data_IF_185631580207
#
_entry.id   IF_185631580207
#
_cell.length_a   1.000
_cell.length_b   1.000
_cell.length_c   1.000
_cell.angle_alpha   90.00
_cell.angle_beta   90.00
_cell.angle_gamma   90.00
#
_symmetry.space_group_name_H-M   'P 1'
#
loop_
_entity.id
_entity.type
_entity.pdbx_description
1 polymer ?
#
# COMPACT_ATOMS: atom_id res chain seq x y z
N UNK A 1 18.48 17.35 -1.50
CA UNK A 1 16.63 17.25 -1.36
C UNK A 1 16.38 17.50 -2.79
N UNK A 2 16.35 16.75 -3.58
CA UNK A 2 15.63 17.22 -5.45
C UNK A 2 13.74 17.20 -5.23
N UNK A 3 13.24 18.13 -5.09
CA UNK A 3 11.54 18.62 -5.18
C UNK A 3 10.76 18.25 -5.77
N UNK A 4 11.49 17.78 -7.05
CA UNK A 4 10.76 17.23 -8.65
C UNK A 4 10.91 15.50 -8.00
N UNK A 5 11.82 15.43 -7.26
CA UNK A 5 11.78 13.97 -7.33
C UNK A 5 10.41 13.38 -5.99
N UNK A 6 9.61 12.81 -6.54
CA UNK A 6 8.78 11.70 -5.40
C UNK A 6 9.33 10.80 -4.63
N UNK A 7 10.80 10.12 -5.49
CA UNK A 7 10.88 8.59 -4.87
C UNK A 7 12.05 9.43 -3.15
N UNK A 8 13.09 10.77 -3.76
CA UNK A 8 13.62 11.40 -2.92
C UNK A 8 12.75 12.17 -1.81
N UNK A 9 11.42 12.40 -1.79
CA UNK A 9 10.75 13.00 -1.17
C UNK A 9 9.84 11.98 -0.18
N UNK A 10 9.58 10.42 -0.67
CA UNK A 10 9.60 9.56 0.56
C UNK A 10 9.94 8.96 1.01
N UNK A 11 11.49 9.14 0.41
CA UNK A 11 12.65 8.38 1.55
C UNK A 11 13.04 9.48 2.51
N UNK A 12 12.71 10.87 2.23
CA UNK A 12 12.93 11.85 2.78
C UNK A 12 12.05 11.96 4.34
N UNK A 13 10.84 11.15 3.78
CA UNK A 13 9.64 11.07 4.79
C UNK A 13 10.29 10.35 6.42
N UNK A 14 10.22 10.85 7.60
CA UNK A 14 10.10 10.70 8.81
C UNK A 14 10.02 9.33 9.14
N UNK A 15 8.94 7.83 8.37
CA UNK A 15 8.92 7.07 8.66
C UNK A 15 9.68 6.26 8.11
N UNK A 16 10.30 6.16 6.87
CA UNK A 16 11.17 6.06 6.05
C UNK A 16 12.36 6.11 6.23
N UNK A 17 13.11 6.81 7.13
CA UNK A 17 14.14 7.46 7.79
C UNK A 17 14.54 6.79 9.15
N UNK A 18 13.06 6.59 9.78
CA UNK A 18 13.48 5.88 11.29
C UNK A 18 13.35 4.66 10.77
N UNK A 19 12.33 4.06 9.89
CA UNK A 19 12.67 2.60 9.62
C UNK A 19 13.99 1.78 9.04
N UNK A 20 14.43 2.85 8.01
CA UNK A 20 15.74 2.55 7.40
C UNK A 20 16.99 2.50 8.53
N UNK A 21 17.32 3.15 9.58
CA UNK A 21 18.03 3.53 10.70
C UNK A 21 17.53 2.16 11.30
N UNK A 22 16.34 1.72 11.83
CA UNK A 22 16.41 0.41 12.76
C UNK A 22 17.20 -0.98 12.01
N UNK A 23 16.48 -0.70 10.44
CA UNK A 23 17.36 -2.16 9.70
C UNK A 23 18.49 -2.00 8.99
N UNK A 24 19.10 -0.92 8.96
CA UNK A 24 20.71 -0.84 9.21
C UNK A 24 21.09 -1.17 10.50
N UNK A 25 21.03 -0.58 11.82
CA UNK A 25 21.55 -0.71 12.77
C UNK A 25 21.47 -2.41 13.58
N UNK A 26 20.19 -3.26 13.15
CA UNK A 26 20.53 -4.44 12.79
C UNK A 26 21.07 -5.38 11.90
N UNK A 27 21.85 -4.83 11.16
CA UNK A 27 22.94 -5.55 10.27
C UNK A 27 24.24 -4.94 10.81
N UNK A 28 24.33 -4.09 11.46
CA UNK A 28 25.93 -3.67 11.65
C UNK A 28 26.12 -3.27 13.51
N UNK A 29 25.03 -4.28 14.27
CA UNK A 29 25.21 -4.44 15.82
C UNK A 29 25.51 -3.38 16.55
N UNK A 30 24.79 -3.78 17.44
CA UNK A 30 24.45 -2.31 18.63
C UNK A 30 23.55 -2.57 19.40
N UNK A 31 24.09 -1.64 21.08
CA UNK A 31 23.10 -1.98 21.72
C UNK A 31 21.69 -1.11 21.50
N UNK A 32 20.69 -1.37 22.33
CA UNK A 32 19.25 -0.60 22.25
C UNK A 32 19.45 0.76 22.58
N UNK A 33 20.27 1.11 23.20
CA UNK A 33 20.65 2.55 23.75
C UNK A 33 20.66 3.41 22.81
N UNK A 34 21.96 2.84 21.59
CA UNK A 34 22.18 3.75 20.62
C UNK A 34 21.18 3.96 19.35
N UNK A 35 20.67 2.58 19.59
CA UNK A 35 19.65 3.01 18.73
C UNK A 35 18.40 4.10 18.83
N UNK A 36 18.07 4.03 19.94
CA UNK A 36 16.98 4.84 20.53
C UNK A 36 17.75 6.57 20.36
N UNK A 37 18.96 6.57 21.21
CA UNK A 37 19.15 7.89 20.53
C UNK A 37 19.57 8.45 19.26
N UNK A 38 19.55 7.57 18.58
CA UNK A 38 20.00 7.68 16.73
C UNK A 38 18.68 7.81 16.55
N UNK A 39 17.48 7.26 16.81
CA UNK A 39 16.25 7.81 16.35
C UNK A 39 15.49 9.15 16.93
N UNK A 40 16.06 9.30 18.18
CA UNK A 40 15.52 10.85 18.90
C UNK A 40 16.39 11.53 18.36
N UNK A 41 17.74 11.73 17.56
CA UNK A 41 18.18 12.98 17.08
C UNK A 41 17.53 13.14 15.71
N UNK A 42 17.34 12.09 15.03
CA UNK A 42 16.55 11.95 13.23
C UNK A 42 15.18 12.74 13.51
N UNK A 43 14.71 12.38 14.69
CA UNK A 43 13.31 13.08 14.99
C UNK A 43 13.52 14.38 15.10
N UNK A 44 14.48 14.91 15.93
CA UNK A 44 14.57 16.20 16.18
C UNK A 44 15.08 16.90 15.07
N UNK A 45 15.85 16.48 14.39
CA UNK A 45 16.69 16.99 12.84
C UNK A 45 15.79 17.37 11.96
N UNK A 46 14.25 16.32 11.95
CA UNK A 46 13.51 16.34 10.99
C UNK A 46 12.57 17.30 11.29
N UNK A 47 11.97 17.77 12.85
CA UNK A 47 11.20 18.23 12.72
C UNK A 47 11.75 19.83 12.68
N UNK A 48 12.96 19.90 12.87
CA UNK A 48 13.50 21.19 12.64
C UNK A 48 13.80 21.55 11.14
N UNK A 49 14.01 20.93 10.39
CA UNK A 49 13.84 20.78 9.17
C UNK A 49 12.41 21.44 8.84
N UNK A 50 11.61 20.72 8.97
CA UNK A 50 10.08 20.86 8.47
C UNK A 50 9.76 22.55 9.04
N UNK A 51 10.25 23.14 9.95
CA UNK A 51 9.90 24.43 10.68
C UNK A 51 10.76 25.07 9.89
N UNK A 52 12.09 24.94 9.69
CA UNK A 52 12.86 25.79 8.57
C UNK A 52 12.21 25.83 6.94
N UNK A 53 11.55 24.65 6.63
CA UNK A 53 11.04 24.65 5.37
C UNK A 53 9.44 25.69 5.42
N UNK A 54 8.83 25.40 6.55
CA UNK A 54 7.92 26.33 6.65
C UNK A 54 7.96 27.47 6.72
N UNK A 55 8.69 28.13 7.15
CA UNK A 55 9.56 29.38 7.31
C UNK A 55 9.82 30.27 6.11
N UNK A 56 10.77 29.09 5.25
CA UNK A 56 10.91 29.38 3.88
C UNK A 56 10.06 29.89 2.78
N UNK A 57 9.15 28.61 2.99
CA UNK A 57 8.27 28.97 1.75
C UNK A 57 7.24 30.20 2.14
N UNK A 58 7.01 30.46 3.72
CA UNK A 58 6.27 31.64 3.93
C UNK A 58 6.80 33.22 3.18
N UNK A 59 8.07 33.05 3.37
CA UNK A 59 8.88 34.05 2.83
C UNK A 59 8.95 34.26 1.06
N UNK A 60 9.23 33.12 0.74
CA UNK A 60 9.58 32.67 -0.72
C UNK A 60 8.87 31.35 -1.14
N UNK A 61 6.89 31.92 -1.55
CA UNK A 61 6.19 30.89 -2.08
C UNK A 61 6.32 29.79 -3.03
N UNK A 62 7.66 30.55 -4.21
CA UNK A 62 8.28 29.85 -5.60
C UNK A 62 8.94 28.56 -5.02
N UNK A 63 9.32 29.13 -3.97
CA UNK A 63 9.92 27.46 -3.38
C UNK A 63 9.17 26.59 -2.84
N UNK A 64 8.33 26.38 -2.59
CA UNK A 64 7.38 25.55 -2.22
C UNK A 64 7.23 24.73 -3.56
N UNK A 65 7.49 23.03 -2.85
CA UNK A 65 7.62 21.92 -3.65
C UNK A 65 6.16 21.72 -4.10
N UNK A 66 6.20 20.99 -5.63
CA UNK A 66 5.24 20.35 -5.96
C UNK A 66 4.41 19.68 -5.66
N UNK A 67 3.52 18.95 -6.15
CA UNK A 67 2.18 17.90 -5.66
C UNK A 67 3.34 17.00 -6.06
N UNK A 68 2.89 15.65 -5.03
CA UNK A 68 3.51 14.26 -5.38
C UNK A 68 3.41 13.85 -6.72
N UNK A 69 1.97 13.95 -6.81
CA UNK A 69 1.79 13.54 -8.21
C UNK A 69 1.97 14.27 -9.88
N UNK A 70 2.38 15.22 -9.39
CA UNK A 70 3.05 15.28 -10.92
C UNK A 70 4.54 15.33 -10.31
N UNK A 71 5.32 14.74 -9.50
CA UNK A 71 6.62 14.62 -10.42
C UNK A 71 6.49 13.30 -11.25
N UNK A 72 8.18 13.57 -12.25
CA UNK A 72 7.61 11.95 -13.01
C UNK A 72 8.23 10.79 -12.59
N UNK A 73 8.97 10.33 -11.17
CA UNK A 73 8.73 9.15 -10.58
C UNK A 73 7.88 9.13 -9.85
N UNK A 74 6.70 9.52 -9.53
CA UNK A 74 5.74 9.14 -8.67
C UNK A 74 4.84 7.84 -8.61
N UNK A 75 4.91 7.27 -9.86
CA UNK A 75 4.36 5.96 -10.03
C UNK A 75 5.23 4.80 -9.06
N UNK A 76 6.84 5.14 -9.38
CA UNK A 76 7.77 4.38 -8.30
C UNK A 76 7.84 4.58 -6.73
N UNK A 77 7.69 6.04 -6.98
CA UNK A 77 7.50 6.44 -5.55
C UNK A 77 6.68 5.61 -4.61
N UNK A 78 5.31 5.41 -4.54
CA UNK A 78 3.92 4.35 -4.20
C UNK A 78 4.69 3.23 -3.57
N UNK A 79 5.69 2.48 -4.42
CA UNK A 79 6.44 1.35 -4.24
C UNK A 79 6.94 1.43 -3.41
N UNK A 80 7.75 2.32 -2.51
CA UNK A 80 8.72 2.63 -1.46
C UNK A 80 7.34 2.81 -0.53
N UNK A 81 6.20 3.38 -0.43
CA UNK A 81 5.23 2.98 0.69
C UNK A 81 5.46 1.62 1.57
N UNK A 82 5.19 0.91 0.41
CA UNK A 82 5.17 -0.81 0.96
C UNK A 82 6.76 -1.55 1.54
N UNK A 83 7.56 -0.27 1.50
CA UNK A 83 8.74 -0.95 1.52
C UNK A 83 8.68 -0.96 3.42
N UNK A 84 10.19 -1.77 3.59
CA UNK A 84 9.80 -2.43 4.93
C UNK A 84 10.68 -1.06 6.00
N UNK A 85 11.02 -0.23 5.61
CA UNK A 85 11.52 1.14 6.43
C UNK A 85 11.14 1.83 6.30
N UNK A 86 9.56 2.30 5.14
CA UNK A 86 8.83 2.93 5.64
C UNK A 86 7.05 2.19 6.33
N UNK A 87 6.97 1.11 6.29
CA UNK A 87 6.45 0.05 7.45
C UNK A 87 6.51 0.16 8.84
N UNK A 88 8.42 0.03 8.97
CA UNK A 88 8.72 0.05 10.35
C UNK A 88 8.96 1.42 10.89
N UNK A 89 8.54 2.20 10.09
CA UNK A 89 8.90 3.83 10.67
C UNK A 89 7.47 4.24 10.55
N UNK A 90 6.27 3.75 10.23
CA UNK A 90 4.91 3.93 10.60
C UNK A 90 4.55 2.98 11.93
N UNK A 91 5.70 2.12 12.55
CA UNK A 91 4.74 1.58 13.46
C UNK A 91 5.92 2.24 14.59
N UNK A 92 7.16 2.47 14.42
CA UNK A 92 7.84 3.58 15.27
C UNK A 92 7.57 4.66 15.88
N UNK A 93 6.82 5.29 14.76
CA UNK A 93 5.98 6.80 14.86
C UNK A 93 4.31 6.35 15.44
N UNK A 94 4.33 5.50 15.60
CA UNK A 94 2.39 4.99 16.26
C UNK A 94 2.76 5.12 17.79
N UNK A 95 3.89 4.24 17.93
CA UNK A 95 4.35 3.33 19.11
C UNK A 95 4.71 4.57 20.38
N UNK A 96 5.60 5.56 19.05
CA UNK A 96 6.09 7.11 20.18
C UNK A 96 5.08 8.06 20.69
N UNK A 97 3.98 8.22 19.57
CA UNK A 97 2.82 8.98 19.88
C UNK A 97 1.88 8.01 20.64
N UNK A 98 1.71 7.07 20.91
CA UNK A 98 1.17 6.23 22.05
C UNK A 98 1.93 5.81 23.34
N UNK A 99 3.42 6.02 23.17
CA UNK A 99 4.47 5.77 24.23
C UNK A 99 3.76 5.52 26.27
N UNK A 100 2.67 6.63 26.39
CA UNK A 100 2.05 7.04 27.46
C UNK A 100 0.81 5.69 27.31
N UNK A 101 0.49 5.50 26.97
CA UNK A 101 -0.98 4.44 26.85
C UNK A 101 -0.06 3.24 26.83
N UNK A 102 1.05 3.05 26.95
CA UNK A 102 1.96 1.64 27.06
C UNK A 102 2.21 0.77 25.83
N UNK A 103 2.38 1.73 25.01
CA UNK A 103 2.56 1.14 23.40
C UNK A 103 3.58 0.64 23.35
N UNK A 104 4.64 1.02 24.04
CA UNK A 104 6.01 0.69 24.21
C UNK A 104 6.09 -1.12 24.77
N UNK A 105 5.38 -1.19 25.37
CA UNK A 105 5.28 -3.32 25.52
C UNK A 105 4.69 -3.76 24.54
N UNK A 106 4.15 -3.11 23.44
CA UNK A 106 3.32 -3.74 22.22
C UNK A 106 4.23 -3.56 20.88
N UNK A 107 5.11 -3.00 21.20
CA UNK A 107 6.09 -2.80 20.22
C UNK A 107 7.00 -3.91 19.44
N UNK A 108 7.24 -4.61 20.18
CA UNK A 108 7.95 -6.13 19.62
C UNK A 108 6.60 -6.72 18.67
N UNK A 109 5.58 -6.90 19.29
CA UNK A 109 4.69 -7.78 18.42
C UNK A 109 4.16 -6.45 16.96
N UNK A 110 4.31 -5.65 17.47
CA UNK A 110 4.05 -4.88 16.17
C UNK A 110 5.07 -4.75 15.43
N UNK A 111 6.27 -4.53 15.31
CA UNK A 111 7.42 -5.08 14.37
C UNK A 111 7.05 -6.29 13.84
N UNK A 112 6.83 -7.70 14.56
CA UNK A 112 6.42 -8.56 13.81
C UNK A 112 5.73 -8.83 12.76
N UNK A 113 4.40 -8.14 13.26
CA UNK A 113 3.37 -7.30 12.66
C UNK A 113 3.35 -6.86 11.17
N UNK A 114 4.45 -5.76 11.52
CA UNK A 114 5.14 -5.31 10.44
C UNK A 114 5.84 -5.71 9.29
N UNK A 115 6.78 -6.76 9.63
CA UNK A 115 7.56 -7.93 8.69
C UNK A 115 6.54 -8.74 8.22
N UNK A 116 5.57 -9.12 8.88
CA UNK A 116 4.57 -10.12 8.09
C UNK A 116 3.63 -9.75 6.85
N UNK A 117 3.08 -8.07 7.23
CA UNK A 117 2.78 -7.32 6.00
C UNK A 117 3.58 -6.99 4.99
N UNK A 118 4.72 -6.84 5.29
CA UNK A 118 6.19 -6.39 4.73
C UNK A 118 6.10 -7.66 3.63
N UNK A 119 5.90 -8.78 4.24
CA UNK A 119 6.30 -9.91 2.83
C UNK A 119 4.94 -9.92 2.17
N UNK A 120 3.44 -10.10 2.73
CA UNK A 120 2.35 -9.84 1.69
C UNK A 120 2.66 -8.89 0.69
N UNK A 121 2.92 -7.34 0.73
CA UNK A 121 3.61 -6.44 0.22
C UNK A 121 4.80 -7.43 -1.37
N UNK A 122 5.72 -7.69 -0.58
CA UNK A 122 7.01 -8.15 -1.22
C UNK A 122 6.20 -9.70 -1.75
N UNK A 123 5.85 -10.57 -1.99
CA UNK A 123 5.33 -11.02 -2.69
C UNK A 123 4.18 -10.74 -3.76
N UNK A 124 3.45 -10.06 -3.36
CA UNK A 124 2.43 -9.44 -4.51
C UNK A 124 3.06 -8.83 -5.40
N UNK A 125 3.81 -7.41 -5.01
CA UNK A 125 4.36 -6.92 -5.59
C UNK A 125 5.44 -7.73 -6.86
N UNK A 126 6.04 -8.97 -6.29
CA UNK A 126 6.88 -9.70 -7.23
C UNK A 126 6.47 -10.40 -8.24
N UNK A 127 5.40 -10.91 -7.47
CA UNK A 127 4.34 -11.87 -8.09
C UNK A 127 3.61 -10.71 -9.81
N UNK A 128 3.08 -9.74 -9.51
CA UNK A 128 2.41 -8.98 -10.38
C UNK A 128 2.67 -7.68 -10.71
N UNK A 129 3.96 -7.62 -11.63
CA UNK A 129 4.91 -6.26 -11.99
C UNK A 129 4.30 -5.80 -12.60
N UNK A 130 2.72 -5.81 -12.91
CA UNK A 130 1.69 -4.92 -13.59
C UNK A 130 1.13 -3.83 -12.95
N UNK A 131 1.31 -3.88 -11.26
CA UNK A 131 0.37 -3.05 -10.70
C UNK A 131 1.04 -2.14 -10.92
N UNK A 132 0.37 -1.33 -11.10
CA UNK A 132 0.20 0.52 -11.87
C UNK A 132 0.14 1.35 -10.41
N UNK A 133 0.37 2.28 -10.50
CA UNK A 133 -0.16 4.06 -9.41
C UNK A 133 -1.24 3.65 -8.55
N UNK A 134 -2.40 3.35 -9.56
CA UNK A 134 -3.77 3.45 -8.75
C UNK A 134 -3.87 2.10 -8.29
N UNK A 135 -3.81 0.72 -9.00
CA UNK A 135 -3.93 0.52 -7.87
C UNK A 135 -2.97 0.18 -6.64
N UNK A 136 -1.90 0.30 -7.02
CA UNK A 136 -0.86 0.75 -5.39
C UNK A 136 -1.69 1.59 -3.97
N UNK A 137 -2.23 2.60 -4.79
CA UNK A 137 -3.04 3.51 -3.92
C UNK A 137 -4.26 2.59 -3.59
N UNK A 138 -4.98 2.32 -4.24
CA UNK A 138 -6.45 1.12 -4.11
C UNK A 138 -5.76 -0.13 -2.58
N UNK A 139 -4.62 -0.31 -2.81
CA UNK A 139 -4.31 -1.70 -2.04
C UNK A 139 -4.16 -0.76 -0.40
N UNK A 140 -3.55 0.52 -0.42
CA UNK A 140 -3.10 1.45 0.36
C UNK A 140 -4.29 1.64 1.50
N UNK A 141 -5.15 2.29 0.40
CA UNK A 141 -6.63 2.42 1.13
C UNK A 141 -7.49 1.64 1.83
N UNK A 142 -7.01 0.05 0.93
CA UNK A 142 -8.07 -1.18 1.63
C UNK A 142 -7.22 -1.66 2.42
N UNK A 143 -5.58 -1.36 2.80
CA UNK A 143 -4.83 -2.01 3.61
C UNK A 143 -5.50 -3.31 4.12
N UNK A 144 -5.92 -2.91 5.29
CA UNK A 144 -6.71 -4.24 6.63
C UNK A 144 -7.21 -4.99 5.84
N UNK A 145 -8.50 -4.87 4.97
CA UNK A 145 -9.19 -5.43 4.10
C UNK A 145 -7.72 -6.45 3.30
N UNK A 146 -6.84 -5.92 2.55
CA UNK A 146 -6.01 -6.78 1.47
C UNK A 146 -5.68 -7.26 2.04
N UNK A 147 -4.77 -7.07 3.38
CA UNK A 147 -3.99 -8.23 4.70
C UNK A 147 -4.90 -8.97 4.84
N UNK A 148 -6.01 -9.02 5.33
CA UNK A 148 -6.91 -10.19 5.73
C UNK A 148 -7.47 -11.28 4.76
N UNK A 149 -7.84 -10.44 3.23
CA UNK A 149 -8.17 -11.51 2.28
C UNK A 149 -6.88 -11.54 1.73
N UNK A 150 -6.10 -11.25 1.99
CA UNK A 150 -4.82 -11.58 0.70
C UNK A 150 -4.42 -13.35 -0.06
N UNK A 151 -4.61 -14.52 0.99
CA UNK A 151 -4.80 -15.69 0.70
C UNK A 151 -5.93 -15.85 -0.42
N UNK A 152 -7.11 -15.21 -0.21
CA UNK A 152 -8.15 -15.51 -0.89
C UNK A 152 -8.01 -14.79 -2.37
N UNK A 153 -7.61 -13.37 -2.14
CA UNK A 153 -7.30 -12.66 -3.31
C UNK A 153 -5.95 -12.91 -4.34
N UNK A 154 -4.89 -13.64 -3.91
CA UNK A 154 -3.98 -14.16 -4.12
C UNK A 154 -4.55 -15.64 -4.87
N UNK A 155 -5.36 -15.90 -4.54
CA UNK A 155 -6.04 -17.85 -5.14
C UNK A 155 -6.97 -17.16 -6.22
N UNK A 156 -7.33 -16.14 -6.40
CA UNK A 156 -8.16 -15.63 -7.96
C UNK A 156 -7.12 -15.19 -8.65
N UNK A 157 -6.53 -14.02 -8.52
CA UNK A 157 -5.07 -13.41 -9.15
C UNK A 157 -4.39 -14.51 -10.19
N UNK A 158 -4.01 -15.67 -9.74
CA UNK A 158 -3.67 -16.92 -10.03
C UNK A 158 -4.49 -17.82 -11.04
N UNK A 159 -5.71 -18.29 -10.47
CA UNK A 159 -6.66 -18.57 -11.10
C UNK A 159 -7.23 -18.16 -12.57
N UNK A 160 -6.85 -16.45 -12.55
CA UNK A 160 -6.92 -15.85 -13.85
C UNK A 160 -5.50 -14.96 -14.54
N UNK A 161 -4.45 -15.45 -13.80
CA UNK A 161 -3.29 -15.12 -14.31
C UNK A 161 -3.13 -14.84 -16.09
N UNK A 162 -3.49 -16.05 -16.49
CA UNK A 162 -3.64 -16.22 -17.92
C UNK A 162 -4.63 -15.43 -19.16
N UNK A 163 -5.84 -14.64 -18.40
CA UNK A 163 -6.79 -13.75 -19.13
C UNK A 163 -6.57 -12.73 -18.77
N UNK A 164 -5.94 -12.15 -19.42
CA UNK A 164 -5.73 -10.87 -18.96
C UNK A 164 -6.63 -9.70 -19.41
N UNK A 165 -7.90 -9.45 -20.06
CA UNK A 165 -9.23 -9.17 -19.79
C UNK A 165 -9.68 -9.10 -18.28
N UNK A 166 -9.57 -9.67 -17.29
CA UNK A 166 -10.01 -10.46 -16.16
C UNK A 166 -9.20 -9.86 -15.17
N UNK A 167 -7.69 -9.75 -15.83
CA UNK A 167 -6.82 -9.07 -14.47
C UNK A 167 -7.02 -7.56 -14.65
N UNK A 168 -7.03 -7.01 -16.01
CA UNK A 168 -6.86 -5.52 -16.30
C UNK A 168 -8.09 -5.23 -15.79
N UNK A 169 -9.42 -5.82 -15.84
CA UNK A 169 -10.39 -5.29 -15.07
C UNK A 169 -10.59 -5.00 -13.66
N UNK A 170 -9.55 -5.95 -13.11
CA UNK A 170 -9.77 -6.42 -11.55
C UNK A 170 -8.75 -5.17 -11.19
N UNK A 171 -7.48 -4.75 -11.87
CA UNK A 171 -6.60 -3.47 -11.64
C UNK A 171 -7.38 -2.36 -11.77
N UNK A 172 -7.58 -2.40 -12.81
CA UNK A 172 -8.66 -1.05 -12.84
C UNK A 172 -9.50 -0.66 -12.15
N UNK A 173 -10.36 -1.96 -11.38
CA UNK A 173 -11.54 -1.44 -10.79
C UNK A 173 -11.22 -1.99 -9.30
N UNK A 174 -9.83 -1.94 -8.80
CA UNK A 174 -8.93 -2.54 -7.48
C UNK A 174 -10.09 -2.13 -6.51
N UNK A 175 -10.46 -0.83 -6.28
CA UNK A 175 -11.24 -0.56 -5.09
C UNK A 175 -12.31 -1.27 -5.42
N UNK A 176 -13.42 -1.35 -6.06
CA UNK A 176 -14.60 -1.94 -6.34
C UNK A 176 -14.40 -3.10 -6.13
N UNK A 177 -13.40 -4.15 -6.52
CA UNK A 177 -12.95 -5.01 -6.46
C UNK A 177 -13.10 -5.69 -4.75
N UNK A 178 -11.86 -4.44 -4.20
CA UNK A 178 -12.31 -4.98 -2.59
C UNK A 178 -13.38 -4.86 -1.92
N UNK A 179 -14.23 -3.61 -2.11
CA UNK A 179 -15.25 -3.52 -1.65
C UNK A 179 -16.31 -4.50 -2.02
N UNK A 180 -16.42 -4.86 -2.93
CA UNK A 180 -17.21 -6.20 -3.63
C UNK A 180 -16.82 -7.85 -3.52
N UNK A 181 -15.58 -8.06 -2.56
CA UNK A 181 -14.63 -8.96 -2.63
C UNK A 181 -15.41 -10.19 -2.87
N UNK A 182 -15.95 -10.59 -1.83
CA UNK A 182 -16.83 -11.91 -1.99
C UNK A 182 -17.50 -12.56 -2.62
N UNK A 183 -18.78 -11.32 -3.48
CA UNK A 183 -19.38 -11.65 -4.81
C UNK A 183 -18.72 -11.83 -5.51
N UNK A 184 -17.37 -11.30 -6.21
CA UNK A 184 -16.99 -11.00 -6.94
C UNK A 184 -15.88 -12.06 -7.13
N UNK A 185 -15.32 -13.12 -6.08
CA UNK A 185 -14.97 -14.22 -5.90
C UNK A 185 -15.70 -15.26 -5.85
N UNK A 186 -17.13 -15.22 -5.47
CA UNK A 186 -17.85 -16.61 -5.53
C UNK A 186 -18.20 -16.31 -7.27
N UNK A 187 -18.50 -15.39 -8.16
CA UNK A 187 -18.34 -14.81 -9.32
C UNK A 187 -17.39 -16.06 -10.25
N UNK A 188 -16.31 -15.22 -10.25
CA UNK A 188 -15.36 -15.29 -10.75
C UNK A 188 -14.62 -17.02 -10.64
N UNK A 189 -14.71 -17.39 -9.70
CA UNK A 189 -14.74 -18.80 -9.59
C UNK A 189 -15.67 -19.84 -9.59
N UNK A 190 -17.17 -19.33 -10.20
CA UNK A 190 -18.54 -20.34 -11.02
C UNK A 190 -17.89 -20.83 -12.35
N UNK A 191 -18.51 -21.71 -12.48
CA UNK A 191 -18.98 -22.59 -13.75
C UNK A 191 -19.20 -21.62 -14.54
N UNK A 192 -20.19 -20.68 -14.46
CA UNK A 192 -20.66 -19.71 -15.21
C UNK A 192 -19.93 -18.46 -15.86
N UNK A 193 -18.66 -18.37 -14.73
CA UNK A 193 -18.13 -17.77 -14.99
C UNK A 193 -16.80 -17.90 -16.37
N UNK A 194 -16.58 -19.06 -16.08
CA UNK A 194 -15.89 -20.00 -16.86
C UNK A 194 -16.23 -20.16 -17.91
N UNK A 195 -17.72 -21.17 -18.22
CA UNK A 195 -18.31 -20.95 -19.76
C UNK A 195 -17.94 -19.67 -20.22
N UNK A 196 -18.58 -18.60 -19.93
CA UNK A 196 -19.58 -17.89 -20.89
C UNK A 196 -17.88 -16.84 -20.99
N UNK A 197 -16.88 -16.77 -20.41
CA UNK A 197 -15.68 -15.61 -20.39
C UNK A 197 -14.38 -16.27 -20.74
N UNK A 198 -14.21 -17.38 -19.96
CA UNK A 198 -12.95 -17.95 -19.94
C UNK A 198 -12.79 -18.93 -20.94
N UNK A 199 -13.59 -19.84 -21.40
CA UNK A 199 -13.51 -21.25 -22.59
C UNK A 199 -13.06 -19.69 -23.54
N UNK A 200 -14.07 -18.86 -23.89
CA UNK A 200 -14.23 -18.14 -25.34
C UNK A 200 -12.65 -17.29 -25.40
N UNK A 201 -12.04 -16.97 -24.22
CA UNK A 201 -11.61 -15.96 -23.89
C UNK A 201 -11.89 -14.60 -24.32
N UNK A 202 -13.10 -14.17 -23.92
CA UNK A 202 -14.11 -12.87 -24.01
C UNK A 202 -13.32 -11.82 -23.96
N UNK A 203 -13.84 -10.74 -24.62
CA UNK A 203 -12.44 -9.51 -24.71
C UNK A 203 -13.12 -8.25 -23.34
N UNK A 204 -14.49 -8.89 -23.09
CA UNK A 204 -15.27 -7.85 -21.77
C UNK A 204 -15.67 -8.91 -21.09
N UNK A 205 -14.54 -9.26 -19.94
CA UNK A 205 -15.77 -10.06 -18.80
C UNK A 205 -16.05 -9.35 -17.53
N UNK A 206 -17.14 -9.92 -16.88
CA UNK A 206 -17.85 -8.81 -16.29
C UNK A 206 -16.99 -9.08 -14.82
N UNK A 207 -17.08 -8.49 -13.83
CA UNK A 207 -16.20 -8.49 -12.28
C UNK A 207 -17.44 -9.35 -12.01
N UNK A 208 -19.33 -9.00 -11.72
CA UNK A 208 -20.38 -9.25 -11.38
C UNK A 208 -21.16 -10.42 -12.12
N UNK A 209 -21.83 -11.34 -11.58
CA UNK A 209 -22.68 -12.02 -12.54
C UNK A 209 -23.70 -11.52 -13.00
N UNK A 210 -23.90 -10.90 -14.48
CA UNK A 210 -24.74 -10.26 -15.44
C UNK A 210 -26.09 -10.53 -15.01
N UNK A 211 -26.96 -11.65 -14.32
CA UNK A 211 -28.05 -12.38 -14.55
C UNK A 211 -28.17 -12.08 -13.08
N UNK A 212 -27.73 -11.85 -11.70
CA UNK A 212 -27.42 -11.28 -10.96
C UNK A 212 -27.95 -9.63 -10.67
N UNK A 213 -26.88 -9.19 -11.27
CA UNK A 213 -26.98 -7.22 -11.34
C UNK A 213 -28.51 -6.98 -12.67
N UNK A 214 -29.40 -7.90 -13.42
CA UNK A 214 -30.66 -7.71 -13.60
C UNK A 214 -31.78 -7.74 -12.72
N UNK A 215 -31.78 -8.85 -11.56
CA UNK A 215 -32.64 -9.05 -10.55
C UNK A 215 -33.08 -8.27 -9.19
N UNK A 216 -33.68 -6.94 -8.95
CA UNK A 216 -33.49 -5.95 -8.22
C UNK A 216 -33.83 -6.77 -6.94
N UNK A 217 -34.39 -7.79 -6.68
CA UNK A 217 -34.34 -8.36 -5.28
C UNK A 217 -32.49 -8.21 -4.77
N UNK A 218 -31.51 -8.36 -5.66
CA UNK A 218 -30.70 -8.75 -5.30
C UNK A 218 -29.78 -7.45 -4.92
N UNK A 219 -29.05 -7.28 -3.98
CA UNK A 219 -28.14 -6.28 -2.86
C UNK A 219 -27.74 -5.39 -4.02
N UNK A 220 -26.70 -5.79 -4.71
CA UNK A 220 -25.83 -5.08 -5.84
C UNK A 220 -26.63 -5.49 -7.32
N UNK A 221 -27.22 -4.58 -7.72
CA UNK A 221 -28.13 -4.54 -9.71
C UNK A 221 -28.12 -3.40 -10.01
N UNK A 222 -28.14 -3.03 -11.35
CA UNK A 222 -28.36 -1.59 -12.04
C UNK A 222 -29.47 -1.01 -11.87
N UNK A 223 -30.50 -1.46 -10.97
CA UNK A 223 -31.29 -0.75 -10.69
C UNK A 223 -31.53 0.41 -9.31
N UNK A 224 -30.75 0.03 -8.66
CA UNK A 224 -30.00 0.27 -7.51
C UNK A 224 -28.99 1.89 -7.07
#
# INVERSE_FOLDING_TARGET
LNPNSAIERVKNHLAYKLGQTVIEHRHNGGGYIALFKKLYKIKKQHKKEQKIYQQTIQVFPQLKYPSLETCPDYNEALRYKFHLSYILGEVLIKAYQNWYKGAGFKLKNNIKKANKEFQIFREILKEFKELNGKTLMAIKDNKQLFLKEFPRIKNILKTHQNYQPIMNNIFHNFNYFMQNFDLIEEWLLSDDFKEKYKKENHPYPSLLDPKKLNDENEKINYHN
#
